data_IF_076226687553
#
_entry.id   IF_076226687553
#
_cell.length_a   1.000
_cell.length_b   1.000
_cell.length_c   1.000
_cell.angle_alpha   90.00
_cell.angle_beta   90.00
_cell.angle_gamma   90.00
#
_symmetry.space_group_name_H-M   'P 1'
#
loop_
_entity.id
_entity.type
_entity.pdbx_description
1 polymer ?
#
# COMPACT_ATOMS: atom_id res chain seq x y z
N UNK A 1 27.61 17.99 -31.35
CA UNK A 1 26.37 18.84 -30.76
C UNK A 1 26.60 19.03 -29.31
N UNK A 2 26.59 19.80 -28.51
CA UNK A 2 26.42 20.26 -27.03
C UNK A 2 25.11 19.61 -26.77
N UNK A 3 25.15 18.40 -25.46
CA UNK A 3 23.91 18.19 -25.47
C UNK A 3 23.42 18.96 -24.10
N UNK A 4 22.43 19.89 -24.60
CA UNK A 4 21.54 20.62 -23.40
C UNK A 4 21.45 19.30 -22.27
N UNK A 5 22.01 20.64 -21.32
CA UNK A 5 21.21 20.12 -19.91
C UNK A 5 19.90 20.26 -19.98
N UNK A 6 19.01 18.83 -19.39
CA UNK A 6 17.69 18.88 -18.98
C UNK A 6 17.55 19.51 -17.17
N UNK A 7 16.53 19.89 -17.12
CA UNK A 7 16.05 20.22 -15.85
C UNK A 7 15.28 18.86 -15.37
N UNK A 8 14.93 19.12 -13.98
CA UNK A 8 14.68 17.96 -13.30
C UNK A 8 13.25 16.66 -14.01
N UNK A 9 12.59 17.80 -14.27
CA UNK A 9 10.51 17.63 -15.29
C UNK A 9 11.00 16.76 -16.19
N UNK A 10 12.27 17.19 -17.38
CA UNK A 10 12.22 17.13 -18.72
C UNK A 10 12.87 15.28 -18.65
N UNK A 11 13.21 14.79 -16.95
CA UNK A 11 13.13 13.36 -17.68
C UNK A 11 12.03 12.75 -16.95
N UNK A 12 10.79 13.61 -16.83
CA UNK A 12 9.49 12.39 -16.81
C UNK A 12 9.20 12.18 -18.59
N UNK A 13 9.23 10.32 -18.31
CA UNK A 13 8.75 10.43 -19.65
C UNK A 13 7.16 10.44 -20.00
N UNK A 14 6.36 10.78 -21.13
CA UNK A 14 5.07 10.80 -21.63
C UNK A 14 4.90 9.35 -21.49
N UNK A 15 5.24 8.42 -21.72
CA UNK A 15 5.24 6.87 -22.33
C UNK A 15 5.46 5.87 -21.00
N UNK A 16 4.62 5.44 -20.45
CA UNK A 16 4.83 4.56 -19.44
C UNK A 16 5.44 3.23 -19.61
N UNK A 17 6.50 2.50 -18.84
CA UNK A 17 6.50 1.20 -19.27
C UNK A 17 5.64 0.39 -19.25
N UNK A 18 5.33 -0.80 -20.16
CA UNK A 18 4.26 -1.87 -20.50
C UNK A 18 3.89 -2.33 -19.45
N UNK A 19 4.77 -2.71 -18.15
CA UNK A 19 4.25 -3.59 -17.33
C UNK A 19 4.00 -2.41 -15.80
N UNK A 20 4.49 -1.53 -15.58
CA UNK A 20 3.79 -0.55 -14.64
C UNK A 20 2.83 -0.46 -13.95
N UNK A 21 2.35 -0.98 -12.75
CA UNK A 21 0.96 -1.08 -12.05
C UNK A 21 0.21 0.23 -11.54
N UNK A 22 -0.46 0.83 -12.33
CA UNK A 22 -1.40 2.07 -12.28
C UNK A 22 -2.41 1.90 -11.53
N UNK A 23 -2.99 3.16 -11.86
CA UNK A 23 -4.20 3.51 -10.75
C UNK A 23 -5.11 2.61 -11.42
N UNK A 24 -5.45 2.62 -12.67
CA UNK A 24 -6.79 1.64 -13.50
C UNK A 24 -6.46 -0.25 -12.96
N UNK A 25 -5.25 -0.67 -12.23
CA UNK A 25 -5.26 -1.74 -12.18
C UNK A 25 -5.98 -2.08 -10.19
N UNK A 26 -5.65 -1.11 -9.64
CA UNK A 26 -6.05 -0.55 -8.81
C UNK A 26 -7.46 -0.28 -8.44
N UNK A 27 -8.06 0.38 -9.42
CA UNK A 27 -9.33 0.22 -9.45
C UNK A 27 -10.24 -1.02 -9.90
N UNK A 28 -9.53 -2.14 -10.66
CA UNK A 28 -10.44 -3.37 -11.04
C UNK A 28 -10.38 -4.22 -9.31
N UNK A 29 -8.85 -4.19 -9.06
CA UNK A 29 -8.32 -4.77 -8.12
C UNK A 29 -7.32 -5.09 -6.93
N UNK A 30 -7.45 -3.89 -6.23
CA UNK A 30 -6.48 -3.29 -5.36
C UNK A 30 -5.61 -4.46 -5.01
N UNK A 31 -6.01 -5.30 -4.24
CA UNK A 31 -5.01 -6.27 -3.57
C UNK A 31 -4.21 -6.60 -4.73
N UNK A 32 -4.48 -7.51 -6.37
CA UNK A 32 -4.03 -7.94 -6.86
C UNK A 32 -3.02 -7.22 -7.21
N UNK A 33 -3.32 -5.70 -7.82
CA UNK A 33 -2.46 -5.10 -8.35
C UNK A 33 -1.42 -4.49 -7.34
N UNK A 34 -1.47 -4.57 -5.91
CA UNK A 34 -0.30 -4.30 -5.06
C UNK A 34 0.39 -5.58 -5.07
N UNK A 35 0.16 -7.21 -5.18
CA UNK A 35 1.12 -8.04 -5.34
C UNK A 35 1.41 -8.00 -5.94
N UNK A 36 1.58 -7.81 -7.16
CA UNK A 36 1.96 -7.79 -8.76
C UNK A 36 2.79 -6.78 -8.54
N UNK A 37 2.88 -5.92 -8.01
CA UNK A 37 3.83 -5.11 -7.79
C UNK A 37 5.21 -5.15 -6.84
N UNK A 38 4.71 -6.03 -5.29
CA UNK A 38 5.79 -6.06 -4.95
C UNK A 38 6.31 -7.36 -5.16
N UNK A 39 5.65 -7.93 -6.21
CA UNK A 39 6.66 -9.31 -6.85
C UNK A 39 7.80 -8.83 -8.24
N UNK A 40 7.12 -7.48 -8.90
CA UNK A 40 8.06 -7.28 -9.81
C UNK A 40 9.24 -6.21 -9.09
N UNK A 41 9.17 -5.84 -8.26
CA UNK A 41 9.77 -5.15 -7.14
C UNK A 41 10.92 -6.23 -6.25
N UNK A 42 10.56 -7.43 -5.75
CA UNK A 42 11.20 -8.43 -5.44
C UNK A 42 11.93 -9.08 -7.19
N UNK A 43 11.38 -9.01 -7.78
CA UNK A 43 12.36 -9.61 -8.69
C UNK A 43 13.28 -8.38 -9.56
N UNK A 44 12.95 -7.47 -9.40
CA UNK A 44 14.08 -6.45 -9.94
C UNK A 44 15.39 -6.22 -9.27
N UNK A 45 15.20 -6.33 -7.91
CA UNK A 45 16.35 -6.25 -6.66
C UNK A 45 17.21 -7.63 -6.39
N UNK A 46 16.20 -8.96 -6.99
CA UNK A 46 16.59 -9.86 -7.10
C UNK A 46 17.34 -10.41 -8.98
N UNK A 47 17.35 -9.81 -10.22
CA UNK A 47 17.66 -9.37 -10.46
C UNK A 47 19.20 -8.96 -10.41
N UNK A 48 19.34 -7.48 -9.57
CA UNK A 48 20.55 -7.01 -9.05
C UNK A 48 21.53 -8.10 -9.21
N UNK A 49 20.79 -8.70 -7.28
CA UNK A 49 21.63 -9.85 -7.01
C UNK A 49 22.22 -11.00 -7.85
N UNK A 50 21.88 -11.42 -8.55
CA UNK A 50 22.28 -12.72 -9.60
C UNK A 50 23.31 -11.74 -10.57
N UNK A 51 23.15 -10.73 -10.40
CA UNK A 51 24.11 -10.19 -11.72
C UNK A 51 25.16 -9.06 -11.39
N UNK A 52 24.96 -8.55 -10.21
CA UNK A 52 25.90 -7.58 -9.59
C UNK A 52 27.42 -7.91 -9.49
N UNK A 53 28.26 -8.09 -9.66
CA UNK A 53 29.61 -8.31 -9.85
C UNK A 53 30.06 -8.67 -8.36
N UNK A 54 30.56 -9.52 -8.47
CA UNK A 54 31.31 -10.51 -7.06
C UNK A 54 33.16 -10.35 -7.48
N UNK A 55 33.26 -10.89 -6.09
CA UNK A 55 34.48 -11.14 -6.08
C UNK A 55 34.93 -12.66 -6.17
N UNK A 56 36.13 -13.52 -6.07
CA UNK A 56 36.42 -14.85 -6.55
C UNK A 56 35.60 -15.65 -5.55
N UNK A 57 35.50 -15.22 -3.90
CA UNK A 57 35.60 -15.84 -2.50
C UNK A 57 33.53 -15.39 -3.32
N UNK A 58 32.68 -15.15 -3.87
CA UNK A 58 31.57 -15.14 -4.06
C UNK A 58 30.94 -13.76 -3.59
N UNK A 59 31.50 -13.03 -2.67
CA UNK A 59 31.20 -11.86 -2.18
C UNK A 59 31.05 -10.62 -3.45
N UNK A 60 30.21 -9.95 -2.82
CA UNK A 60 30.18 -8.65 -3.98
C UNK A 60 31.28 -7.54 -3.63
N UNK A 61 31.98 -7.51 -4.83
CA UNK A 61 32.46 -6.06 -4.52
C UNK A 61 32.16 -4.98 -4.02
N UNK A 62 32.75 -3.70 -3.10
CA UNK A 62 31.73 -2.69 -2.53
C UNK A 62 31.42 -1.91 -3.15
N UNK A 63 31.55 -1.66 -4.30
CA UNK A 63 30.45 -1.02 -4.96
C UNK A 63 29.01 -1.43 -5.29
N UNK A 64 29.05 -3.31 -6.04
CA UNK A 64 28.54 -3.57 -5.93
C UNK A 64 27.06 -3.80 -4.49
N UNK A 65 27.90 -3.87 -3.68
CA UNK A 65 27.21 -3.97 -2.03
C UNK A 65 26.54 -3.34 -1.75
N UNK A 66 27.26 -1.65 -1.82
CA UNK A 66 27.08 -0.20 -1.53
C UNK A 66 25.03 -0.10 -2.50
N UNK A 67 25.41 -0.14 -3.75
CA UNK A 67 24.58 -0.20 -4.79
C UNK A 67 23.12 -0.67 -4.37
N UNK A 68 23.54 -2.24 -4.11
CA UNK A 68 22.68 -3.47 -3.57
C UNK A 68 21.55 -3.23 -2.40
N UNK A 69 22.59 -2.18 -1.27
CA UNK A 69 22.07 -1.74 -0.51
C UNK A 69 21.32 -0.35 -0.39
N UNK A 70 21.02 0.33 -1.41
CA UNK A 70 20.62 1.57 -1.63
C UNK A 70 19.49 1.62 -2.65
N UNK A 71 19.32 -0.17 -3.57
CA UNK A 71 18.54 -0.35 -4.12
C UNK A 71 17.33 -0.67 -3.21
N UNK A 72 17.98 -2.26 -1.92
CA UNK A 72 16.80 -2.67 -1.05
C UNK A 72 16.27 -1.63 -0.14
N UNK A 73 16.90 -0.50 0.74
CA UNK A 73 16.76 0.17 1.53
C UNK A 73 15.58 1.24 0.63
N UNK A 74 15.48 1.58 -0.67
CA UNK A 74 15.18 2.42 -1.41
C UNK A 74 13.19 1.30 -1.92
N UNK A 75 13.65 0.70 -1.79
CA UNK A 75 12.18 -0.35 -2.03
C UNK A 75 11.50 -0.13 -1.02
N UNK A 76 11.86 -0.47 -0.21
CA UNK A 76 11.17 -0.14 0.86
C UNK A 76 10.22 1.06 0.96
N UNK A 77 10.41 2.17 1.32
CA UNK A 77 9.43 3.34 0.91
C UNK A 77 8.45 3.07 -0.32
N UNK A 78 8.74 2.64 -1.44
CA UNK A 78 8.46 2.64 -2.59
C UNK A 78 7.01 1.88 -2.13
N UNK A 79 7.64 0.61 -1.67
CA UNK A 79 6.67 -0.67 -1.48
C UNK A 79 5.53 0.06 -0.53
N UNK A 80 5.76 1.03 0.71
CA UNK A 80 4.76 0.68 1.56
C UNK A 80 3.66 2.26 1.08
N UNK A 81 4.55 2.86 0.17
CA UNK A 81 3.98 4.56 -0.66
C UNK A 81 2.50 3.06 -1.48
N UNK A 82 2.78 2.34 -2.47
CA UNK A 82 1.87 1.49 -3.24
C UNK A 82 0.71 0.34 -1.93
N UNK A 83 1.55 0.18 -0.90
CA UNK A 83 0.70 -0.35 -0.09
C UNK A 83 -0.30 0.62 0.65
N UNK A 84 -0.10 2.14 0.94
CA UNK A 84 -1.15 2.96 1.04
C UNK A 84 -1.55 3.35 -0.38
N UNK A 85 -1.51 3.39 -1.53
CA UNK A 85 -2.57 3.60 -2.40
C UNK A 85 -3.70 2.02 -2.60
N UNK A 86 -2.79 0.96 -2.18
CA UNK A 86 -3.73 -0.15 -1.93
C UNK A 86 -4.74 0.18 -0.93
N UNK A 87 -5.06 0.80 0.03
CA UNK A 87 -5.46 0.80 1.41
C UNK A 87 -6.35 1.94 0.82
N UNK A 88 -6.55 3.24 0.03
CA UNK A 88 -6.55 4.36 -0.40
C UNK A 88 -7.82 3.56 -1.37
N UNK A 89 -7.38 2.81 -2.59
CA UNK A 89 -8.29 2.65 -3.28
C UNK A 89 -9.43 0.74 -3.04
N UNK A 90 -8.70 0.19 -2.01
CA UNK A 90 -9.79 -0.76 -1.01
C UNK A 90 -11.20 -0.15 -0.85
N UNK A 91 -10.72 0.90 0.25
CA UNK A 91 -11.29 1.88 0.70
C UNK A 91 -12.53 2.46 -0.35
N UNK A 92 -11.96 3.16 -1.12
CA UNK A 92 -12.73 3.90 -2.07
C UNK A 92 -13.60 3.08 -2.64
N UNK A 93 -13.20 1.89 -3.50
CA UNK A 93 -14.06 1.14 -4.25
C UNK A 93 -14.64 -0.06 -3.59
N UNK A 94 -14.61 0.27 -2.13
CA UNK A 94 -15.66 -0.28 -1.13
C UNK A 94 -17.13 0.36 -1.00
N UNK A 95 -16.67 1.63 -0.71
CA UNK A 95 -17.73 2.83 -0.67
C UNK A 95 -18.24 2.84 -1.70
N UNK A 96 -17.76 3.00 -2.78
CA UNK A 96 -18.39 3.08 -4.50
C UNK A 96 -19.78 1.80 -4.58
N UNK A 97 -19.40 0.99 -4.10
CA UNK A 97 -19.96 -0.28 -4.07
C UNK A 97 -21.09 -0.90 -2.73
N UNK A 98 -20.65 0.63 -1.85
CA UNK A 98 -21.57 0.58 -0.79
C UNK A 98 -23.23 0.77 -0.66
N UNK A 99 -23.80 1.40 -2.10
CA UNK A 99 -24.47 1.35 -2.91
C UNK A 99 -25.77 0.11 -2.54
N UNK A 100 -24.98 -1.26 -2.89
CA UNK A 100 -25.60 -2.68 -2.37
C UNK A 100 -25.42 -2.93 -1.44
N UNK A 101 -25.65 -2.23 -0.57
CA UNK A 101 -25.50 -2.73 1.14
C UNK A 101 -27.00 -2.50 1.90
N UNK A 102 -27.20 -4.08 2.23
CA UNK A 102 -28.40 -3.36 3.17
C UNK A 102 -28.35 -2.43 4.33
N UNK A 103 -28.83 -1.48 4.70
CA UNK A 103 -29.12 -0.44 5.79
C UNK A 103 -27.78 -0.37 6.07
N UNK A 104 -27.27 0.41 4.56
CA UNK A 104 -26.14 1.68 4.43
C UNK A 104 -26.53 2.60 4.71
N UNK A 105 -26.92 3.18 6.32
CA UNK A 105 -26.95 4.39 6.95
C UNK A 105 -25.91 5.13 6.53
N UNK A 106 -26.19 6.29 5.77
CA UNK A 106 -24.50 7.21 5.79
C UNK A 106 -24.94 8.30 6.24
N UNK A 107 -26.12 8.42 7.60
CA UNK A 107 -25.85 9.52 8.76
C UNK A 107 -24.62 8.46 10.03
N UNK A 108 -24.74 7.27 9.99
CA UNK A 108 -24.07 6.58 10.88
C UNK A 108 -23.28 6.66 10.60
N UNK A 109 -22.36 6.38 9.04
CA UNK A 109 -21.17 6.44 8.51
C UNK A 109 -20.85 7.75 8.67
N UNK A 110 -21.21 8.84 8.04
CA UNK A 110 -20.71 10.30 8.60
C UNK A 110 -20.43 10.47 9.79
N UNK A 111 -21.30 9.84 10.56
CA UNK A 111 -20.94 10.03 12.08
C UNK A 111 -19.37 9.22 12.48
N UNK A 112 -19.36 8.24 12.13
CA UNK A 112 -18.22 7.45 12.67
C UNK A 112 -17.25 7.20 11.98
N UNK A 113 -16.89 8.17 10.70
CA UNK A 113 -16.08 8.86 10.08
C UNK A 113 -15.70 9.67 10.84
N UNK A 114 -16.19 11.02 11.16
CA UNK A 114 -16.34 11.82 11.41
C UNK A 114 -15.92 11.82 13.13
N UNK A 115 -15.34 10.61 13.62
CA UNK A 115 -15.35 10.18 14.89
C UNK A 115 -13.94 9.36 14.94
N UNK A 116 -13.55 8.84 13.85
CA UNK A 116 -12.24 7.76 13.46
C UNK A 116 -11.36 9.13 12.55
N UNK A 117 -11.56 10.01 11.78
CA UNK A 117 -11.27 11.04 11.19
C UNK A 117 -11.52 12.47 11.29
N UNK A 118 -10.55 13.46 12.03
CA UNK A 118 -11.07 14.68 11.50
C UNK A 118 -11.19 15.28 10.10
N UNK A 119 -12.17 14.72 9.15
CA UNK A 119 -12.67 14.86 7.85
C UNK A 119 -12.78 16.40 7.54
N UNK A 120 -11.90 16.95 7.37
CA UNK A 120 -12.30 17.99 6.02
C UNK A 120 -12.15 17.89 4.90
N UNK A 121 -13.38 18.03 4.53
CA UNK A 121 -13.13 18.00 2.80
C UNK A 121 -13.20 19.53 2.01
N UNK A 122 -11.81 19.87 2.23
CA UNK A 122 -11.52 21.40 1.50
C UNK A 122 -12.00 21.58 0.40
N UNK A 123 -12.07 22.57 0.32
CA UNK A 123 -12.78 22.96 -1.36
C UNK A 123 -11.48 23.29 -2.89
N UNK A 124 -10.47 23.60 -2.14
CA UNK A 124 -9.32 23.46 -3.01
C UNK A 124 -9.10 21.99 -3.45
N UNK A 125 -9.14 21.20 -3.03
CA UNK A 125 -8.55 19.83 -3.02
C UNK A 125 -9.81 18.99 -3.69
N UNK A 126 -10.89 19.28 -3.93
CA UNK A 126 -11.98 19.22 -4.35
C UNK A 126 -11.74 19.98 -5.92
N UNK A 127 -11.73 21.01 -6.07
CA UNK A 127 -11.28 21.79 -7.03
C UNK A 127 -10.16 21.50 -8.04
N UNK A 128 -9.26 20.88 -7.51
CA UNK A 128 -7.99 19.85 -8.13
C UNK A 128 -8.54 19.21 -9.39
N UNK A 129 -9.62 18.58 -8.59
CA UNK A 129 -10.18 17.34 -9.49
C UNK A 129 -11.63 18.30 -10.76
N UNK A 130 -11.35 19.42 -10.85
CA UNK A 130 -12.02 19.99 -11.76
C UNK A 130 -11.81 19.28 -13.35
N UNK A 131 -12.29 18.93 -14.50
CA UNK A 131 -12.39 18.59 -15.50
C UNK A 131 -11.89 17.08 -15.67
N UNK A 132 -11.42 16.29 -14.18
CA UNK A 132 -11.41 15.43 -14.15
C UNK A 132 -12.84 14.51 -14.52
N UNK A 133 -12.92 13.44 -15.36
CA UNK A 133 -14.06 13.14 -15.80
C UNK A 133 -14.50 11.72 -14.96
N UNK A 134 -14.09 10.74 -14.27
CA UNK A 134 -14.17 9.42 -13.88
C UNK A 134 -13.61 9.57 -11.88
N UNK A 135 -14.07 10.64 -11.62
CA UNK A 135 -13.27 10.77 -9.66
C UNK A 135 -14.62 9.97 -9.34
N UNK A 136 -14.58 9.32 -8.71
CA UNK A 136 -15.46 8.54 -7.47
C UNK A 136 -15.38 9.33 -6.24
N UNK A 137 -16.56 9.26 -5.56
CA UNK A 137 -16.64 10.11 -4.53
C UNK A 137 -15.98 9.26 -3.00
N UNK A 138 -15.82 7.64 -3.21
CA UNK A 138 -15.13 6.97 -2.42
C UNK A 138 -13.31 7.32 -2.95
N UNK A 139 -13.04 8.07 -3.20
CA UNK A 139 -11.81 8.75 -3.73
C UNK A 139 -11.80 9.86 -2.92
N UNK A 140 -12.52 10.77 -3.39
CA UNK A 140 -12.16 12.16 -2.23
C UNK A 140 -12.59 11.79 -1.03
N UNK A 141 -13.03 10.87 -0.39
CA UNK A 141 -13.68 10.75 1.11
C UNK A 141 -11.59 10.32 1.44
N UNK A 142 -11.12 9.01 0.75
CA UNK A 142 -10.00 8.06 1.31
C UNK A 142 -8.89 9.37 0.77
N UNK A 143 -9.37 10.18 0.38
CA UNK A 143 -7.90 11.40 0.30
C UNK A 143 -8.39 12.71 1.11
N UNK A 144 -9.61 12.45 2.07
CA UNK A 144 -9.62 13.63 3.02
C UNK A 144 -9.72 12.58 4.55
N UNK A 145 -8.91 11.67 3.94
CA UNK A 145 -8.63 10.93 5.53
C UNK A 145 -7.00 10.97 5.77
N UNK A 146 -6.95 10.98 6.91
CA UNK A 146 -5.15 10.83 7.16
C UNK A 146 -4.40 9.99 7.75
N UNK A 147 -3.67 9.60 8.12
CA UNK A 147 -3.05 8.79 8.90
C UNK A 147 -3.17 7.09 8.29
N UNK A 148 -3.05 6.82 6.90
CA UNK A 148 -3.41 5.72 6.18
C UNK A 148 -1.91 4.70 6.78
N UNK A 149 -1.24 5.18 7.43
CA UNK A 149 0.31 4.48 8.07
C UNK A 149 0.09 4.39 9.17
N UNK A 150 -1.51 4.42 10.12
CA UNK A 150 -1.38 3.99 11.08
C UNK A 150 -2.22 2.74 11.01
N UNK A 151 -2.07 1.63 11.36
CA UNK A 151 -3.28 0.48 10.92
C UNK A 151 -4.51 0.31 12.11
N UNK A 152 -4.13 1.21 12.97
CA UNK A 152 -5.33 1.35 14.18
C UNK A 152 -6.52 2.18 13.44
N UNK A 153 -5.69 3.20 12.77
CA UNK A 153 -6.64 4.59 12.00
C UNK A 153 -7.39 3.92 10.75
N UNK A 154 -6.78 3.07 9.97
CA UNK A 154 -6.78 2.51 8.77
C UNK A 154 -8.08 1.61 9.09
N UNK A 155 -8.01 0.43 10.21
CA UNK A 155 -9.09 -0.35 10.75
C UNK A 155 -10.14 0.21 11.29
N UNK A 156 -10.43 1.25 12.10
CA UNK A 156 -11.24 2.31 12.27
C UNK A 156 -12.07 3.33 11.35
N UNK A 157 -11.20 3.17 9.61
CA UNK A 157 -11.98 3.68 8.39
C UNK A 157 -12.66 2.05 7.78
N UNK A 158 -12.36 1.41 8.23
CA UNK A 158 -12.92 -0.09 7.12
C UNK A 158 -14.19 -0.36 8.39
N UNK A 159 -14.22 -0.09 9.68
CA UNK A 159 -15.64 -0.93 10.38
C UNK A 159 -16.78 0.05 9.89
N UNK A 160 -17.16 1.06 9.02
CA UNK A 160 -18.34 1.17 8.09
C UNK A 160 -18.80 0.15 7.85
N UNK A 161 -17.58 -0.89 6.81
CA UNK A 161 -18.11 -2.05 5.96
C UNK A 161 -18.05 -3.05 6.52
N UNK A 162 -17.40 -3.44 7.89
CA UNK A 162 -17.09 -4.61 8.72
C UNK A 162 -17.61 -4.64 10.04
N UNK A 163 -18.49 -3.70 10.26
CA UNK A 163 -19.21 -3.01 11.41
C UNK A 163 -18.06 -2.91 12.75
N UNK A 164 -18.16 -4.13 13.16
CA UNK A 164 -17.12 -4.16 14.40
C UNK A 164 -15.80 -5.23 14.13
N UNK A 165 -15.93 -5.63 13.41
CA UNK A 165 -14.86 -6.23 13.10
C UNK A 165 -13.47 -5.67 12.63
N UNK A 166 -12.65 -5.84 12.66
CA UNK A 166 -10.90 -5.36 12.13
C UNK A 166 -10.38 -5.91 10.77
N UNK A 167 -9.68 -4.85 9.70
CA UNK A 167 -9.20 -5.72 8.62
C UNK A 167 -7.64 -6.44 8.81
N UNK A 168 -6.85 -5.65 10.56
CA UNK A 168 -5.82 -6.22 10.59
C UNK A 168 -5.75 -6.63 12.06
N UNK A 169 -5.76 -7.95 12.33
CA UNK A 169 -5.12 -8.11 13.61
C UNK A 169 -4.21 -7.91 14.12
N UNK A 170 -3.78 -8.03 15.48
CA UNK A 170 -2.99 -7.19 16.39
C UNK A 170 -1.32 -7.34 16.13
N UNK A 171 -1.01 -8.78 15.37
CA UNK A 171 0.03 -9.38 15.02
C UNK A 171 0.60 -8.24 13.88
N UNK A 172 -0.96 -8.50 13.01
CA UNK A 172 -0.48 -7.54 11.80
C UNK A 172 -0.03 -6.20 11.97
N UNK A 173 -0.85 -5.42 13.28
CA UNK A 173 -0.39 -4.31 13.37
C UNK A 173 0.73 -3.63 14.00
N UNK A 174 1.27 -4.57 14.59
CA UNK A 174 2.34 -4.79 14.97
C UNK A 174 3.81 -4.41 13.91
N UNK A 175 4.04 -5.61 13.31
CA UNK A 175 4.65 -5.71 11.83
C UNK A 175 4.48 -4.51 11.06
N UNK A 176 3.17 -4.25 10.76
CA UNK A 176 3.28 -2.63 10.05
C UNK A 176 3.61 -1.41 10.25
N UNK A 177 3.21 -1.47 12.00
CA UNK A 177 4.11 -0.26 12.63
C UNK A 177 5.54 -0.51 12.66
N UNK A 178 6.38 -1.47 12.63
CA UNK A 178 7.56 -1.75 12.48
C UNK A 178 8.10 -0.66 11.04
N UNK A 179 6.93 -1.64 10.20
CA UNK A 179 7.78 -1.26 7.98
C UNK A 179 7.34 0.33 7.97
N UNK A 180 5.98 0.75 9.08
CA UNK A 180 5.82 2.00 8.83
C UNK A 180 7.04 3.39 9.47
N UNK A 181 7.57 2.96 10.39
CA UNK A 181 8.82 3.87 11.28
C UNK A 181 10.00 3.57 10.21
N UNK A 182 10.20 2.36 10.05
CA UNK A 182 11.46 2.01 9.10
C UNK A 182 11.38 2.72 7.77
N UNK A 183 10.19 2.96 7.25
CA UNK A 183 9.78 4.10 6.07
C UNK A 183 10.02 5.34 6.38
N UNK A 184 9.49 5.85 7.51
CA UNK A 184 9.57 7.32 7.95
C UNK A 184 11.20 7.57 7.81
N UNK A 185 12.11 6.57 8.72
CA UNK A 185 13.39 6.69 8.93
C UNK A 185 14.00 6.70 7.63
N UNK A 186 13.77 5.66 6.71
CA UNK A 186 14.67 5.91 5.23
C UNK A 186 14.01 7.52 4.64
N UNK A 187 12.86 7.87 4.87
CA UNK A 187 12.33 8.66 3.88
C UNK A 187 13.17 10.43 4.49
N UNK A 188 13.29 10.21 6.10
CA UNK A 188 13.29 11.76 6.46
C UNK A 188 14.46 12.01 7.29
N UNK A 189 15.24 10.94 7.87
CA UNK A 189 16.58 10.97 8.74
C UNK A 189 17.52 10.06 7.87
N UNK A 190 17.35 10.21 6.48
CA UNK A 190 18.50 9.62 5.43
C UNK A 190 19.23 8.38 5.60
N UNK A 191 17.65 7.02 6.67
CA UNK A 191 18.05 6.06 6.71
C UNK A 191 18.47 5.56 8.31
N UNK A 192 18.88 6.81 9.35
CA UNK A 192 19.66 6.50 10.40
C UNK A 192 17.99 6.66 11.04
N UNK A 193 17.71 5.48 11.70
CA UNK A 193 16.62 5.40 12.67
C UNK A 193 17.22 5.98 14.43
N UNK A 194 16.33 7.46 14.48
CA UNK A 194 16.98 8.24 15.47
C UNK A 194 16.54 7.54 16.89
N UNK A 195 17.32 7.89 17.76
CA UNK A 195 16.59 7.27 19.36
C UNK A 195 15.11 7.59 19.44
N UNK A 196 15.06 8.94 19.43
CA UNK A 196 13.32 9.16 19.34
C UNK A 196 12.42 8.22 18.39
N UNK A 197 12.92 8.14 17.18
CA UNK A 197 11.91 7.10 16.64
C UNK A 197 11.97 5.97 16.88
N UNK A 198 13.16 5.17 17.39
CA UNK A 198 13.48 3.53 17.59
C UNK A 198 12.61 3.48 18.49
N UNK A 199 11.75 4.70 19.93
CA UNK A 199 10.65 4.55 20.64
C UNK A 199 9.88 4.25 20.68
N UNK A 200 9.17 5.06 19.26
CA UNK A 200 7.49 4.89 18.48
C UNK A 200 7.14 3.34 18.88
N UNK A 201 7.83 2.28 18.87
CA UNK A 201 7.78 0.91 18.40
C UNK A 201 8.36 0.12 19.08
N UNK A 202 8.05 -0.73 20.04
CA UNK A 202 8.78 -1.71 20.79
C UNK A 202 9.99 -2.82 20.71
N UNK A 203 9.51 -3.02 19.42
CA UNK A 203 10.05 -3.95 18.29
C UNK A 203 11.42 -3.14 17.96
N UNK A 204 11.69 -1.77 17.60
CA UNK A 204 12.75 -1.04 17.03
C UNK A 204 13.63 -0.08 18.73
N UNK A 205 13.05 -0.91 19.50
CA UNK A 205 13.55 0.31 21.14
C UNK A 205 15.34 0.46 21.04
N UNK A 206 15.62 -0.75 20.56
CA UNK A 206 17.19 -1.16 20.68
C UNK A 206 17.88 -0.74 19.47
N UNK A 207 17.21 -0.09 18.09
CA UNK A 207 17.85 -0.08 17.45
C UNK A 207 18.25 1.84 16.85
N UNK A 208 18.43 2.54 18.68
CA UNK A 208 18.34 4.05 18.36
C UNK A 208 19.76 4.41 17.82
N UNK A 209 19.92 5.31 17.17
CA UNK A 209 21.35 5.85 16.31
C UNK A 209 21.84 4.77 15.71
N UNK A 210 21.23 3.99 15.15
CA UNK A 210 21.87 3.17 14.26
C UNK A 210 21.47 3.04 12.43
N UNK A 211 21.79 3.31 11.31
CA UNK A 211 21.44 3.02 10.09
C UNK A 211 20.69 2.02 10.04
N UNK A 212 19.82 2.16 9.37
CA UNK A 212 18.98 0.70 8.94
C UNK A 212 19.45 0.37 7.63
N UNK A 213 20.42 -0.97 8.19
CA UNK A 213 20.99 -1.82 7.11
C UNK A 213 20.13 -2.42 6.90
N UNK A 214 19.80 -3.31 5.78
CA UNK A 214 18.93 -4.18 5.67
C UNK A 214 18.97 -5.40 4.47
N UNK A 215 19.12 -6.62 4.94
CA UNK A 215 19.77 -7.75 4.47
C UNK A 215 19.39 -7.89 2.87
N UNK A 216 19.90 -8.49 1.78
CA UNK A 216 19.36 -8.52 0.66
C UNK A 216 18.20 -9.28 0.08
N UNK A 217 17.81 -10.66 1.52
CA UNK A 217 16.82 -11.20 1.38
C UNK A 217 15.64 -10.43 1.78
N UNK A 218 15.69 -8.92 2.11
CA UNK A 218 14.25 -8.39 2.79
C UNK A 218 13.25 -7.96 1.68
N UNK A 219 13.53 -8.13 0.58
CA UNK A 219 12.57 -7.29 -0.35
C UNK A 219 11.72 -8.58 -0.77
N UNK A 220 12.26 -10.02 -0.43
CA UNK A 220 11.61 -11.28 -0.65
C UNK A 220 10.82 -11.77 0.15
N UNK A 221 11.33 -11.23 1.87
CA UNK A 221 10.10 -11.35 3.07
C UNK A 221 9.07 -10.60 2.91
N UNK A 222 9.81 -9.15 2.48
CA UNK A 222 8.77 -7.81 2.74
C UNK A 222 7.41 -8.38 1.82
N UNK A 223 7.47 -9.05 0.28
CA UNK A 223 6.78 -9.42 -0.86
C UNK A 223 5.98 -10.54 0.05
N UNK A 224 6.59 -11.54 0.85
CA UNK A 224 6.33 -12.71 0.68
C UNK A 224 5.07 -12.21 2.27
N UNK A 225 5.86 -11.57 3.21
CA UNK A 225 4.75 -11.21 4.43
C UNK A 225 3.51 -10.47 3.52
N UNK A 226 3.43 -9.52 2.67
CA UNK A 226 2.81 -8.63 2.64
C UNK A 226 1.29 -9.49 1.52
N UNK A 227 1.71 -11.00 1.41
CA UNK A 227 1.04 -11.48 0.42
C UNK A 227 -0.19 -12.73 1.64
N UNK A 228 0.45 -12.63 2.91
CA UNK A 228 -0.25 -12.90 3.59
C UNK A 228 -1.37 -11.61 4.54
N UNK A 229 -1.24 -10.55 4.55
CA UNK A 229 -1.33 -9.44 5.50
C UNK A 229 -2.39 -9.06 4.13
N UNK A 230 -2.41 -8.92 2.81
CA UNK A 230 -3.49 -8.45 1.83
C UNK A 230 -4.02 -9.02 1.66
N UNK A 231 -4.12 -10.86 1.36
CA UNK A 231 -4.96 -11.99 1.41
C UNK A 231 -6.02 -11.51 2.74
N UNK A 232 -5.27 -11.45 3.71
CA UNK A 232 -6.40 -11.93 5.21
C UNK A 232 -7.42 -10.95 4.98
N UNK A 233 -6.72 -9.34 5.03
CA UNK A 233 -7.63 -8.00 5.47
C UNK A 233 -8.55 -8.14 4.30
N UNK A 234 -7.93 -8.08 3.18
CA UNK A 234 -9.07 -8.17 1.76
C UNK A 234 -10.22 -8.86 1.95
N UNK A 235 -9.81 -10.23 2.38
CA UNK A 235 -11.03 -11.46 2.59
C UNK A 235 -11.70 -11.27 3.51
N UNK A 236 -11.29 -10.57 4.54
CA UNK A 236 -11.91 -9.85 5.95
C UNK A 236 -13.29 -9.17 5.22
N UNK A 237 -12.56 -8.08 4.65
CA UNK A 237 -13.43 -6.64 4.51
C UNK A 237 -14.71 -7.74 3.46
N UNK A 238 -13.88 -8.22 1.95
CA UNK A 238 -14.90 -9.07 1.52
C UNK A 238 -15.89 -10.09 1.76
N UNK A 239 -15.48 -10.72 2.97
CA UNK A 239 -16.66 -11.74 3.94
C UNK A 239 -17.76 -10.69 4.17
N UNK A 240 -17.37 -9.39 5.17
CA UNK A 240 -18.44 -8.88 5.60
C UNK A 240 -18.94 -8.29 4.33
N UNK A 241 -18.83 -7.65 3.58
CA UNK A 241 -18.86 -6.88 2.65
C UNK A 241 -20.06 -7.65 1.88
N UNK A 242 -19.84 -8.71 1.56
CA UNK A 242 -20.48 -9.84 0.45
C UNK A 242 -21.44 -10.15 1.93
N UNK A 243 -21.98 -10.54 3.05
CA UNK A 243 -23.45 -10.98 3.91
C UNK A 243 -23.44 -10.19 4.04
N UNK A 244 -23.88 -9.07 3.74
CA UNK A 244 -24.49 -7.74 3.72
C UNK A 244 -25.16 -6.88 1.99
N UNK A 245 -24.94 -7.54 1.70
CA UNK A 245 -25.04 -7.48 -0.28
C UNK A 245 -27.10 -7.55 0.04
N UNK A 246 -27.53 -6.59 -0.56
CA UNK A 246 -29.26 -6.77 -1.16
C UNK A 246 -29.33 -8.34 -1.61
N UNK A 247 -30.30 -8.52 -1.55
CA UNK A 247 -31.15 -10.05 -1.88
C UNK A 247 -31.48 -10.15 -3.82
N UNK A 248 -31.76 -8.51 -4.00
CA UNK A 248 -31.98 -8.57 -5.25
C UNK A 248 -31.05 -8.03 -6.55
N UNK A 249 -29.58 -8.07 -6.15
CA UNK A 249 -28.80 -7.77 -6.49
C UNK A 249 -28.16 -8.27 -8.02
N UNK A 250 -27.92 -8.04 -9.16
CA UNK A 250 -28.01 -8.05 -10.97
C UNK A 250 -26.33 -9.25 -10.31
N UNK A 251 -26.58 -10.07 -10.93
CA UNK A 251 -25.30 -11.19 -11.57
C UNK A 251 -24.01 -10.44 -11.50
N UNK A 252 -24.22 -9.38 -12.57
CA UNK A 252 -23.44 -8.61 -13.15
C UNK A 252 -22.47 -7.79 -11.98
N UNK A 253 -23.52 -7.38 -11.14
CA UNK A 253 -22.91 -6.21 -9.96
C UNK A 253 -21.78 -7.01 -9.23
N UNK A 254 -22.93 -8.44 -8.63
CA UNK A 254 -22.46 -9.15 -8.05
C UNK A 254 -20.87 -9.09 -8.19
N UNK A 255 -20.59 -10.12 -9.36
CA UNK A 255 -19.66 -10.65 -10.04
C UNK A 255 -18.36 -8.96 -10.30
N UNK A 256 -19.02 -7.73 -10.09
CA UNK A 256 -18.15 -6.91 -10.11
C UNK A 256 -17.70 -6.30 -8.67
N UNK A 257 -17.97 -7.33 -7.91
CA UNK A 257 -17.35 -6.66 -6.71
C UNK A 257 -16.93 -7.97 -6.21
N UNK A 258 -17.13 -8.88 -6.73
CA UNK A 258 -16.31 -10.15 -6.78
C UNK A 258 -15.16 -10.27 -7.29
N UNK A 259 -15.26 -9.45 -8.04
CA UNK A 259 -13.51 -9.25 -9.37
C UNK A 259 -12.65 -8.13 -8.42
N UNK A 260 -13.51 -7.09 -7.75
CA UNK A 260 -12.98 -5.87 -7.27
C UNK A 260 -12.13 -6.33 -5.78
N UNK A 261 -12.68 -7.32 -4.87
CA UNK A 261 -11.61 -8.28 -3.76
C UNK A 261 -11.25 -9.39 -4.09
N UNK A 262 -11.20 -9.40 -5.44
CA UNK A 262 -9.56 -10.89 -6.24
C UNK A 262 -8.21 -10.07 -5.07
N UNK A 263 -7.76 -11.07 -5.07
CA UNK A 263 -6.90 -11.94 -4.40
C UNK A 263 -5.91 -12.42 -5.44
N UNK A 264 -4.98 -11.77 -6.41
CA UNK A 264 -4.24 -13.38 -7.06
C UNK A 264 -2.59 -12.46 -6.77
N UNK A 265 -1.89 -13.16 -7.44
CA UNK A 265 -0.70 -13.03 -7.59
C UNK A 265 -0.21 -13.81 -7.91
N UNK A 266 1.18 -14.00 -8.86
CA UNK A 266 2.09 -14.48 -9.50
C UNK A 266 2.72 -15.87 -9.30
N UNK A 267 2.85 -15.59 -7.31
CA UNK A 267 3.63 -16.43 -6.64
C UNK A 267 2.22 -17.08 -5.53
N UNK A 268 1.46 -17.96 -6.52
CA UNK A 268 0.07 -18.28 -5.66
C UNK A 268 0.62 -19.39 -4.72
N UNK A 269 1.71 -19.86 -4.60
CA UNK A 269 2.05 -20.82 -3.01
C UNK A 269 1.86 -19.76 -1.65
N UNK A 270 1.98 -17.92 -1.69
CA UNK A 270 2.49 -17.27 -0.74
C UNK A 270 0.83 -16.96 -0.22
N UNK A 271 -0.19 -17.02 -1.36
CA UNK A 271 -1.49 -17.24 -1.04
C UNK A 271 -2.25 -18.31 -0.43
N UNK A 272 -1.26 -19.42 0.10
CA UNK A 272 -1.57 -20.61 0.42
C UNK A 272 -2.34 -19.84 2.26
#
# INVERSE_FOLDING_TARGET
>A
MPVRSKEFHEYILNHGCTTHVGHNDYLIAPASAFLKYTIETKDAVQLCIDHFPKKQDGNYKKASADALQHFVQAMLPTVMGHFETYQRYLFAGAFERSVYLKEFDISNVQKNLRNATQIDINFSKLAAYRNFSNISVGFLLADAMNDWHNPNSVNSYFKIFTGKGNIYEPDVINKLKVLWQLRHSIVHTGGTLTQVDSQKVLELNTFGDKYIFLEKQFTFELARKFHKIVKASTNTLKTAFMGRLISNISKVDRDNIEKFFEVKSSCHVWLR
#
